data_IF_488303586953
#
_entry.id   IF_488303586953
#
_cell.length_a   1.000
_cell.length_b   1.000
_cell.length_c   1.000
_cell.angle_alpha   90.00
_cell.angle_beta   90.00
_cell.angle_gamma   90.00
#
_symmetry.space_group_name_H-M   'P 1'
#
loop_
_entity.id
_entity.type
_entity.pdbx_description
1 polymer ?
#
# COMPACT_ATOMS: atom_id res chain seq x y z
N UNK A 1 27.85 -23.53 63.72
CA UNK A 1 26.87 -22.33 63.18
C UNK A 1 27.25 -21.65 62.21
N UNK A 2 26.90 -22.12 60.70
CA UNK A 2 27.63 -21.82 59.24
C UNK A 2 25.55 -22.06 58.84
N UNK A 3 25.51 -20.29 58.42
CA UNK A 3 24.36 -20.10 57.63
C UNK A 3 25.20 -19.76 56.11
N UNK A 4 24.84 -20.81 55.18
CA UNK A 4 25.42 -20.42 54.18
C UNK A 4 23.74 -19.65 53.18
N UNK A 5 23.99 -18.67 52.91
CA UNK A 5 23.45 -17.61 51.90
C UNK A 5 23.10 -17.94 50.79
N UNK A 6 22.27 -18.66 50.02
CA UNK A 6 21.95 -18.80 48.27
C UNK A 6 21.51 -17.97 47.79
N UNK A 7 22.15 -17.28 47.11
CA UNK A 7 21.65 -16.02 46.46
C UNK A 7 20.94 -15.98 45.16
N UNK A 8 19.76 -16.21 45.11
CA UNK A 8 18.58 -16.43 44.06
C UNK A 8 18.99 -15.41 43.40
N UNK A 9 19.85 -15.25 41.81
CA UNK A 9 19.75 -14.70 41.21
C UNK A 9 17.76 -14.50 40.67
N UNK A 10 17.14 -13.84 40.95
CA UNK A 10 16.03 -13.53 40.10
C UNK A 10 16.24 -13.17 38.62
N UNK A 11 16.52 -13.57 37.73
CA UNK A 11 16.39 -13.73 35.66
C UNK A 11 15.06 -12.43 35.79
N UNK A 12 15.52 -11.20 35.58
CA UNK A 12 14.46 -10.41 35.23
C UNK A 12 13.68 -10.67 33.61
N UNK A 13 13.23 -11.86 33.40
CA UNK A 13 12.66 -11.78 31.69
C UNK A 13 11.81 -10.92 31.56
N UNK A 14 12.08 -9.47 30.93
CA UNK A 14 11.27 -8.65 30.30
C UNK A 14 10.16 -9.54 29.80
N UNK A 15 9.28 -8.95 30.13
CA UNK A 15 7.41 -9.33 29.65
C UNK A 15 7.97 -8.41 28.13
N UNK A 16 8.03 -8.76 27.31
CA UNK A 16 7.50 -8.12 26.10
C UNK A 16 6.24 -8.18 25.73
N UNK A 17 6.19 -7.48 25.93
CA UNK A 17 4.13 -6.49 25.89
C UNK A 17 4.21 -6.88 24.66
N UNK A 18 3.30 -7.75 24.23
CA UNK A 18 2.67 -8.23 22.66
C UNK A 18 1.62 -6.81 22.78
N UNK A 19 2.49 -6.31 20.87
CA UNK A 19 1.59 -5.04 21.10
C UNK A 19 0.38 -5.29 20.01
N UNK A 20 -0.85 -4.85 21.04
CA UNK A 20 -2.07 -5.69 20.56
C UNK A 20 -2.69 -4.09 19.96
N UNK A 21 -3.11 -4.04 18.37
CA UNK A 21 -3.89 -2.97 17.87
C UNK A 21 -5.32 -3.32 17.49
N UNK A 22 -6.09 -1.67 17.83
CA UNK A 22 -7.43 -2.64 17.98
C UNK A 22 -8.13 -2.03 16.47
N UNK A 23 -9.18 -2.31 16.00
CA UNK A 23 -9.71 -1.84 14.68
C UNK A 23 -10.57 -0.39 14.72
N UNK A 24 -10.33 0.51 14.45
CA UNK A 24 -10.86 1.70 14.23
C UNK A 24 -11.91 1.82 13.36
N UNK A 25 -11.90 1.44 12.19
CA UNK A 25 -12.37 1.54 11.04
C UNK A 25 -12.32 0.67 10.12
N UNK A 26 -13.20 0.23 9.76
CA UNK A 26 -13.89 -1.14 8.67
C UNK A 26 -14.41 -0.67 7.40
N UNK A 27 -14.00 -0.44 6.31
CA UNK A 27 -14.55 0.33 5.49
C UNK A 27 -14.76 -0.91 4.13
N UNK A 28 -16.08 -0.66 4.22
CA UNK A 28 -16.80 -2.15 3.01
C UNK A 28 -17.76 -1.62 2.48
N UNK A 29 -17.98 -2.02 0.80
CA UNK A 29 -19.23 -1.59 0.17
C UNK A 29 -18.83 -0.16 0.06
N UNK A 30 -20.14 0.32 0.74
CA UNK A 30 -20.70 2.03 0.32
C UNK A 30 -19.61 2.74 1.51
N UNK A 31 -19.01 2.16 2.39
CA UNK A 31 -18.54 2.99 3.30
C UNK A 31 -16.91 3.68 2.58
N UNK A 32 -16.87 3.10 1.75
CA UNK A 32 -15.28 3.63 0.68
C UNK A 32 -15.51 4.82 0.17
N UNK A 33 -17.14 5.52 -0.45
CA UNK A 33 -17.14 6.81 -0.58
C UNK A 33 -17.81 7.94 0.40
N UNK A 34 -17.08 7.17 2.29
CA UNK A 34 -17.40 8.19 3.17
C UNK A 34 -16.00 8.67 3.51
N UNK A 35 -15.24 7.44 3.60
CA UNK A 35 -14.00 7.23 3.66
C UNK A 35 -12.63 7.89 3.11
N UNK A 36 -13.19 7.55 1.90
CA UNK A 36 -12.33 8.23 0.91
C UNK A 36 -13.10 10.26 0.49
N UNK A 37 -12.41 10.60 -0.42
CA UNK A 37 -12.72 11.74 -1.30
C UNK A 37 -11.63 11.29 -2.41
N UNK A 38 -12.32 12.13 -3.93
CA UNK A 38 -12.05 11.50 -4.93
C UNK A 38 -11.27 12.85 -5.45
N UNK A 39 -10.28 12.55 -6.44
CA UNK A 39 -8.84 13.30 -6.40
C UNK A 39 -9.04 13.85 -7.40
N UNK A 40 -10.10 14.79 -8.49
CA UNK A 40 -10.28 14.73 -9.94
C UNK A 40 -8.77 16.05 -9.94
N UNK A 41 -7.87 15.80 -10.11
CA UNK A 41 -6.40 16.57 -10.24
C UNK A 41 -5.70 16.11 -11.28
N UNK A 42 -4.83 17.07 -11.95
CA UNK A 42 -3.75 16.16 -13.31
C UNK A 42 -3.08 15.39 -12.46
N UNK A 43 -2.52 14.21 -12.64
CA UNK A 43 -1.96 12.75 -12.66
C UNK A 43 -0.23 13.78 -12.50
N UNK A 44 0.22 13.80 -10.96
CA UNK A 44 1.37 13.72 -10.62
C UNK A 44 2.95 13.10 -10.84
N UNK A 45 2.26 12.45 -12.12
CA UNK A 45 3.29 11.10 -12.59
C UNK A 45 2.77 11.04 -14.12
N UNK A 46 2.19 12.33 -14.36
CA UNK A 46 2.48 12.67 -15.96
C UNK A 46 1.83 11.82 -16.88
N UNK A 47 0.89 10.83 -15.90
CA UNK A 47 0.19 9.87 -17.07
C UNK A 47 -1.25 9.99 -17.89
N UNK A 48 -1.32 9.00 -19.28
CA UNK A 48 -2.09 9.37 -19.99
C UNK A 48 -3.32 8.77 -19.94
N UNK A 49 -3.71 9.73 -18.12
CA UNK A 49 -4.73 9.58 -17.80
C UNK A 49 -5.52 10.63 -17.13
N UNK A 50 -6.92 10.61 -16.58
CA UNK A 50 -7.97 11.70 -16.34
C UNK A 50 -8.48 10.98 -15.23
N UNK A 51 -7.93 11.81 -13.92
CA UNK A 51 -9.00 11.69 -12.87
C UNK A 51 -9.96 12.12 -12.64
N UNK A 52 -11.25 11.60 -12.23
CA UNK A 52 -12.25 12.33 -12.31
C UNK A 52 -12.97 12.09 -11.06
N UNK A 53 -14.03 13.14 -10.57
CA UNK A 53 -14.44 13.47 -9.57
C UNK A 53 -15.30 11.99 -8.98
N UNK A 54 -16.14 12.12 -7.97
CA UNK A 54 -17.19 10.80 -7.65
C UNK A 54 -18.55 11.33 -8.36
N UNK A 55 -19.03 12.20 -8.77
CA UNK A 55 -20.28 12.48 -9.54
C UNK A 55 -19.60 11.40 -10.92
N UNK A 56 -19.47 11.49 -11.43
CA UNK A 56 -18.26 11.75 -13.10
C UNK A 56 -17.89 10.00 -12.83
N UNK A 57 -17.12 9.11 -11.72
CA UNK A 57 -17.33 8.15 -11.95
C UNK A 57 -18.66 7.33 -11.39
N UNK A 58 -19.38 7.65 -10.54
CA UNK A 58 -20.53 6.78 -10.37
C UNK A 58 -21.19 6.79 -11.82
N UNK A 59 -21.36 7.92 -12.64
CA UNK A 59 -22.03 8.01 -13.56
C UNK A 59 -21.54 6.91 -14.72
N UNK A 60 -20.26 6.96 -14.76
CA UNK A 60 -19.35 6.22 -15.76
C UNK A 60 -19.19 4.64 -15.30
N UNK A 61 -19.71 4.93 -14.13
CA UNK A 61 -19.28 3.58 -13.84
C UNK A 61 -17.88 3.05 -13.60
N UNK A 62 -17.15 3.79 -13.27
CA UNK A 62 -15.74 3.78 -12.88
C UNK A 62 -15.36 3.45 -11.29
N UNK A 63 -16.55 3.93 -10.61
CA UNK A 63 -16.61 3.01 -9.05
C UNK A 63 -17.70 2.88 -9.22
N UNK A 64 -17.92 1.09 -7.93
CA UNK A 64 -19.46 1.21 -7.79
C UNK A 64 -19.22 0.44 -6.28
N UNK A 65 -19.76 0.54 -5.20
CA UNK A 65 -19.91 0.30 -4.14
C UNK A 65 -21.28 -0.39 -3.61
N UNK A 66 -20.78 -1.74 -3.67
CA UNK A 66 -22.09 -2.22 -2.89
C UNK A 66 -21.88 -3.34 -2.18
N UNK A 67 -22.49 -3.83 -0.77
CA UNK A 67 -22.46 -4.87 0.08
C UNK A 67 -20.91 -4.94 0.25
N UNK A 68 -20.45 -6.24 -0.29
CA UNK A 68 -18.78 -6.19 0.36
C UNK A 68 -17.94 -5.83 -0.60
N UNK A 69 -18.48 -5.27 -1.84
CA UNK A 69 -17.99 -4.93 -3.11
C UNK A 69 -17.30 -3.47 -3.26
N UNK A 70 -16.15 -3.13 -3.55
CA UNK A 70 -15.60 -1.61 -3.67
C UNK A 70 -14.94 -2.02 -5.05
N UNK A 71 -15.31 -1.53 -6.53
CA UNK A 71 -14.45 -1.24 -7.95
C UNK A 71 -13.68 -0.04 -7.53
N UNK A 72 -12.70 -0.12 -8.16
CA UNK A 72 -12.38 1.10 -8.91
C UNK A 72 -11.78 0.72 -10.46
N UNK A 73 -11.85 1.65 -11.61
CA UNK A 73 -11.62 0.95 -12.36
C UNK A 73 -10.99 1.71 -13.83
N UNK A 74 -10.58 1.79 -15.04
CA UNK A 74 -10.41 2.55 -15.72
C UNK A 74 -11.19 2.65 -16.88
N UNK A 75 -11.58 3.33 -17.37
CA UNK A 75 -12.50 3.03 -18.35
C UNK A 75 -12.11 2.74 -19.53
N UNK A 76 -12.95 1.18 -19.77
CA UNK A 76 -13.22 0.17 -20.83
C UNK A 76 -13.89 -0.01 -22.21
N UNK A 77 -14.54 1.33 -22.23
CA UNK A 77 -15.81 1.29 -23.02
C UNK A 77 -15.56 2.63 -23.86
N UNK A 78 -14.96 3.67 -23.67
CA UNK A 78 -14.80 4.71 -25.45
C UNK A 78 -13.72 4.02 -26.00
N UNK A 79 -14.59 4.46 -27.45
CA UNK A 79 -14.29 3.47 -28.72
C UNK A 79 -12.74 4.73 -28.70
N UNK A 80 -12.39 5.62 -29.07
CA UNK A 80 -10.77 5.88 -28.99
C UNK A 80 -10.60 7.14 -28.50
N UNK A 81 -9.42 7.26 -28.03
CA UNK A 81 -9.44 9.29 -27.39
C UNK A 81 -8.55 9.94 -28.42
N UNK A 82 -8.67 11.10 -28.48
CA UNK A 82 -8.05 12.22 -28.92
C UNK A 82 -6.57 12.17 -28.17
N UNK A 83 -5.32 12.22 -29.74
CA UNK A 83 -4.20 12.23 -28.96
C UNK A 83 -3.84 13.49 -28.69
N UNK A 84 -4.41 14.52 -28.93
CA UNK A 84 -4.13 15.72 -28.30
C UNK A 84 -5.47 16.38 -27.28
N UNK A 85 -6.32 15.18 -26.64
CA UNK A 85 -7.26 15.84 -25.70
C UNK A 85 -6.69 15.18 -24.86
N UNK A 86 -7.91 15.17 -23.51
CA UNK A 86 -7.46 14.28 -21.78
C UNK A 86 -7.55 12.44 -22.20
N UNK A 87 -6.86 12.22 -21.18
CA UNK A 87 -6.63 11.25 -21.16
C UNK A 87 -7.53 9.93 -20.63
N UNK A 88 -7.30 8.81 -20.84
CA UNK A 88 -8.37 7.55 -20.08
C UNK A 88 -9.08 8.31 -19.15
N UNK A 89 -9.95 8.12 -18.69
CA UNK A 89 -10.74 8.29 -17.65
C UNK A 89 -10.59 7.13 -16.85
N UNK A 90 -10.05 7.64 -15.23
CA UNK A 90 -9.93 6.69 -14.21
C UNK A 90 -10.06 7.18 -12.46
N UNK A 91 -9.59 7.02 -11.95
CA UNK A 91 -10.06 7.29 -10.14
C UNK A 91 -9.01 7.01 -9.84
N UNK A 92 -8.65 8.21 -9.01
CA UNK A 92 -7.73 8.54 -7.77
C UNK A 92 -7.93 8.63 -6.41
N UNK A 93 -8.19 8.45 -4.87
CA UNK A 93 -9.44 8.15 -4.09
C UNK A 93 -7.98 8.35 -2.75
N UNK A 94 -8.27 9.43 -2.27
CA UNK A 94 -7.53 9.60 -0.95
C UNK A 94 -8.32 9.77 0.33
N UNK A 95 -8.09 8.76 1.30
CA UNK A 95 -8.61 9.17 2.46
C UNK A 95 -9.16 9.95 3.34
N UNK A 96 -10.11 10.65 3.98
CA UNK A 96 -10.23 12.14 4.55
C UNK A 96 -9.41 12.21 5.81
N UNK A 97 -8.94 10.97 6.67
CA UNK A 97 -8.53 10.47 7.87
C UNK A 97 -6.88 10.57 7.49
N UNK A 98 -5.51 11.10 8.67
CA UNK A 98 -4.72 10.49 8.09
C UNK A 98 -4.24 9.41 9.30
N UNK A 99 -2.86 8.95 9.25
CA UNK A 99 -2.48 7.95 10.08
C UNK A 99 -1.13 7.98 10.37
N UNK A 100 -0.55 7.76 11.42
CA UNK A 100 1.15 7.85 11.59
C UNK A 100 1.05 6.37 11.95
N UNK A 101 1.39 5.78 13.68
CA UNK A 101 1.47 4.89 14.11
C UNK A 101 -0.01 3.94 13.91
N UNK A 102 -0.13 3.12 12.81
CA UNK A 102 -1.26 1.94 12.73
C UNK A 102 -1.11 0.89 11.62
N UNK A 103 -1.87 -0.09 12.09
CA UNK A 103 -1.91 -1.12 10.72
C UNK A 103 -2.93 -1.08 10.54
N UNK A 104 -2.53 -1.42 8.51
CA UNK A 104 -3.72 -1.45 7.85
C UNK A 104 -3.83 -2.98 7.09
N UNK A 105 -5.25 -3.05 6.84
CA UNK A 105 -5.26 -4.49 6.54
C UNK A 105 -6.02 -4.42 4.71
N UNK A 106 -5.92 -4.93 4.00
CA UNK A 106 -6.59 -4.57 2.53
C UNK A 106 -6.90 -5.98 2.21
N UNK A 107 -7.89 -6.42 1.85
CA UNK A 107 -8.76 -7.53 1.29
C UNK A 107 -8.68 -7.16 -0.17
N UNK A 108 -7.77 -7.89 -0.73
CA UNK A 108 -8.22 -7.52 -2.13
C UNK A 108 -8.54 -9.03 -3.11
N UNK A 109 -9.46 -8.55 -3.90
CA UNK A 109 -10.23 -9.60 -4.52
C UNK A 109 -9.24 -9.82 -6.26
N UNK A 110 -9.14 -8.43 -6.88
CA UNK A 110 -8.72 -7.94 -8.00
C UNK A 110 -7.56 -6.79 -7.88
N UNK A 111 -6.65 -6.55 -8.94
CA UNK A 111 -6.13 -5.53 -9.00
C UNK A 111 -6.20 -5.21 -10.83
N UNK A 112 -5.39 -4.10 -10.69
CA UNK A 112 -5.46 -3.54 -12.09
C UNK A 112 -4.73 -4.53 -12.93
N UNK A 113 -4.88 -4.86 -14.47
CA UNK A 113 -4.13 -5.23 -15.52
C UNK A 113 -3.76 -4.79 -16.41
N UNK A 114 -3.00 -4.70 -17.22
CA UNK A 114 -2.90 -4.08 -18.88
C UNK A 114 -1.69 -3.85 -19.33
N UNK A 115 -1.39 -3.88 -20.13
CA UNK A 115 -0.25 -3.02 -20.85
C UNK A 115 -0.50 -1.28 -20.71
N UNK A 116 0.05 -0.63 -20.25
CA UNK A 116 -0.07 0.77 -19.67
C UNK A 116 -0.26 1.20 -18.37
N UNK A 117 -0.77 -0.12 -17.51
CA UNK A 117 -1.27 0.43 -16.55
C UNK A 117 -0.67 0.37 -14.94
N UNK A 118 -0.45 1.33 -14.40
CA UNK A 118 -0.11 1.86 -13.62
C UNK A 118 -1.14 1.83 -12.09
N UNK A 119 -1.15 0.72 -11.74
CA UNK A 119 -2.46 0.67 -10.03
C UNK A 119 -1.08 0.79 -8.86
N UNK A 120 -1.53 1.38 -8.05
CA UNK A 120 -1.32 1.50 -6.28
C UNK A 120 -1.84 1.58 -5.38
N UNK A 121 -1.83 1.30 -4.14
CA UNK A 121 -2.04 1.29 -2.76
C UNK A 121 -0.55 1.63 -1.93
N UNK A 122 -1.16 3.07 -1.51
CA UNK A 122 0.39 3.80 -1.33
C UNK A 122 -0.36 4.80 0.25
N UNK A 123 0.44 5.23 0.90
CA UNK A 123 0.50 6.26 1.45
C UNK A 123 1.26 7.58 2.16
N UNK A 124 0.78 8.75 1.97
CA UNK A 124 2.10 9.60 2.04
C UNK A 124 0.88 11.14 1.88
N UNK A 125 1.76 12.23 2.82
CA UNK A 125 1.26 13.66 2.62
C UNK A 125 1.39 14.24 1.68
N UNK A 126 0.61 14.46 0.32
CA UNK A 126 1.21 15.30 -0.94
C UNK A 126 0.77 16.35 -0.56
N UNK A 127 0.93 17.43 0.53
CA UNK A 127 1.23 18.64 0.40
C UNK A 127 2.68 18.75 1.23
N UNK A 128 3.38 19.36 0.09
CA UNK A 128 5.15 19.14 0.15
C UNK A 128 5.85 18.24 0.55
N UNK A 129 5.26 16.93 -0.57
CA UNK A 129 5.79 16.22 -0.68
C UNK A 129 7.53 16.58 -1.64
N UNK A 130 7.96 15.77 -1.06
CA UNK A 130 8.35 14.10 -0.30
C UNK A 130 8.58 14.38 1.08
N UNK A 131 8.69 15.50 1.64
CA UNK A 131 8.93 16.08 2.75
C UNK A 131 8.30 15.05 4.28
N UNK A 132 6.86 15.08 3.68
CA UNK A 132 6.33 13.95 4.90
C UNK A 132 6.45 12.73 4.45
N UNK A 133 7.24 11.93 3.44
CA UNK A 133 7.79 10.79 3.20
C UNK A 133 6.61 10.39 2.14
N UNK A 134 6.81 9.14 1.82
CA UNK A 134 6.01 7.53 1.57
C UNK A 134 6.30 6.60 0.92
N UNK A 135 5.13 5.80 0.98
CA UNK A 135 5.22 4.64 1.29
C UNK A 135 4.67 3.96 -0.20
N UNK A 136 4.52 2.87 -0.56
CA UNK A 136 3.99 2.23 -1.81
C UNK A 136 4.09 0.78 -1.11
N UNK A 137 2.33 0.35 -0.64
CA UNK A 137 2.55 -0.73 -0.30
C UNK A 137 2.01 -2.08 -1.08
N UNK A 138 1.46 -1.59 -2.60
CA UNK A 138 1.05 -2.43 -3.45
C UNK A 138 1.46 -1.13 -4.18
N UNK A 139 1.82 -1.48 -5.23
CA UNK A 139 2.93 -0.89 -6.41
C UNK A 139 3.27 -1.90 -7.90
N UNK A 140 3.03 -1.34 -8.78
CA UNK A 140 3.36 -2.25 -10.44
C UNK A 140 3.09 -1.73 -11.69
N UNK A 141 3.79 -2.11 -12.57
CA UNK A 141 3.65 -1.15 -14.23
C UNK A 141 3.18 -2.39 -14.97
N UNK A 142 2.24 -2.75 -16.02
CA UNK A 142 2.34 -2.99 -17.41
C UNK A 142 2.67 -4.73 -16.83
N UNK A 143 1.46 -5.18 -16.17
CA UNK A 143 1.22 -6.71 -15.71
C UNK A 143 3.00 -7.40 -15.18
N UNK A 144 4.07 -6.26 -14.89
CA UNK A 144 5.48 -6.86 -14.45
C UNK A 144 5.38 -6.96 -12.82
N UNK A 145 5.44 -8.52 -12.78
CA UNK A 145 5.69 -8.37 -11.44
C UNK A 145 6.72 -9.07 -10.92
N UNK A 146 7.11 -9.38 -9.87
CA UNK A 146 6.07 -8.84 -8.36
C UNK A 146 5.93 -7.64 -8.03
N UNK A 147 5.16 -7.90 -7.16
CA UNK A 147 4.69 -6.27 -6.27
C UNK A 147 6.02 -5.42 -5.80
N UNK A 148 6.05 -4.57 -5.81
CA UNK A 148 7.22 -3.47 -5.02
C UNK A 148 6.21 -2.64 -3.82
N UNK A 149 7.27 -3.04 -2.85
CA UNK A 149 7.10 -2.10 -1.84
C UNK A 149 7.91 -1.44 -1.95
N UNK A 150 8.17 -0.12 -1.72
CA UNK A 150 8.81 1.13 -2.14
C UNK A 150 8.70 2.30 -0.98
N UNK A 151 9.67 3.11 -0.73
CA UNK A 151 9.58 4.54 0.30
C UNK A 151 10.61 5.61 -0.68
N UNK A 152 9.84 6.45 -0.54
CA UNK A 152 10.38 8.20 -1.07
C UNK A 152 10.50 8.71 0.47
N UNK A 153 11.62 9.29 0.57
CA UNK A 153 11.86 10.17 1.63
C UNK A 153 12.99 11.50 0.91
N UNK A 154 13.02 12.35 1.37
CA UNK A 154 13.78 13.49 1.41
C UNK A 154 15.12 12.78 2.02
N UNK A 155 16.58 13.64 1.52
CA UNK A 155 17.95 12.83 2.27
C UNK A 155 18.27 12.53 3.07
N UNK A 156 18.73 11.09 3.94
CA UNK A 156 19.43 10.84 4.91
C UNK A 156 18.15 9.15 5.04
N UNK A 157 17.73 8.79 4.49
CA UNK A 157 17.22 7.25 4.34
C UNK A 157 17.76 6.22 3.45
N UNK A 158 18.32 5.49 4.24
CA UNK A 158 18.94 3.84 3.43
C UNK A 158 17.98 2.81 3.44
N UNK A 159 17.47 1.90 3.26
CA UNK A 159 16.96 0.82 3.27
C UNK A 159 18.38 -0.80 3.48
N UNK A 160 17.85 -1.00 4.54
CA UNK A 160 18.93 -2.30 4.83
C UNK A 160 17.83 -3.89 4.47
N UNK A 161 19.36 -4.28 4.27
CA UNK A 161 18.86 -6.16 3.44
C UNK A 161 19.18 -6.56 5.32
N UNK A 162 17.97 -7.22 5.39
CA UNK A 162 17.81 -7.99 6.75
C UNK A 162 17.00 -9.18 6.19
N UNK A 163 16.11 -8.86 5.72
CA UNK A 163 15.36 -9.96 5.15
C UNK A 163 15.66 -11.04 3.80
N UNK A 164 15.60 -12.18 3.86
CA UNK A 164 15.19 -12.94 3.07
C UNK A 164 14.63 -13.13 1.80
N UNK A 165 13.39 -12.29 2.31
CA UNK A 165 11.71 -12.64 1.83
C UNK A 165 11.19 -11.24 0.29
N UNK A 166 12.80 -10.78 0.18
CA UNK A 166 12.69 -9.61 -0.63
C UNK A 166 13.82 -9.50 -1.30
N UNK A 167 13.87 -8.63 -2.45
CA UNK A 167 15.38 -7.84 -3.24
C UNK A 167 14.69 -6.62 -3.84
N UNK A 168 15.95 -6.02 -3.26
CA UNK A 168 15.85 -4.19 -3.58
C UNK A 168 16.47 -4.25 -4.84
N UNK A 169 15.73 -2.88 -5.66
CA UNK A 169 15.83 -2.65 -6.50
C UNK A 169 17.25 -2.12 -6.35
N UNK A 170 17.47 -1.30 -5.14
CA UNK A 170 17.97 0.11 -4.70
C UNK A 170 17.75 -0.01 -3.39
N UNK A 171 18.80 0.76 -2.58
CA UNK A 171 18.57 1.30 -1.45
C UNK A 171 18.28 2.38 -1.08
N UNK A 172 18.68 3.35 -1.62
CA UNK A 172 18.49 4.98 -1.27
C UNK A 172 17.07 5.05 -1.57
N UNK A 173 16.54 5.44 -0.56
CA UNK A 173 15.26 5.94 0.01
C UNK A 173 15.04 7.29 -0.76
N UNK A 174 16.09 8.71 -0.79
CA UNK A 174 16.31 9.49 -0.88
C UNK A 174 15.63 9.83 -2.67
N UNK A 175 14.18 10.34 -3.38
CA UNK A 175 13.75 10.51 -4.17
C UNK A 175 14.72 11.12 -5.58
N UNK A 176 15.88 12.28 -5.01
CA UNK A 176 16.97 12.85 -5.35
C UNK A 176 17.77 12.67 -6.35
N UNK A 177 18.00 11.20 -5.65
CA UNK A 177 19.52 10.44 -6.53
C UNK A 177 19.38 9.48 -7.39
N UNK A 178 17.96 9.01 -7.81
CA UNK A 178 18.02 7.93 -7.97
C UNK A 178 16.52 7.74 -9.45
N UNK A 179 16.23 9.12 -9.77
CA UNK A 179 15.50 9.73 -10.49
C UNK A 179 14.02 9.37 -10.10
N UNK A 180 13.61 9.18 -8.68
CA UNK A 180 12.37 8.83 -7.85
C UNK A 180 12.38 7.34 -8.22
N UNK A 181 13.12 6.57 -7.72
CA UNK A 181 13.01 5.68 -7.99
C UNK A 181 12.30 4.90 -6.56
N UNK A 182 13.22 5.50 -5.75
CA UNK A 182 13.06 5.36 -3.52
C UNK A 182 13.71 3.81 -3.62
N UNK A 183 13.56 3.63 -2.26
CA UNK A 183 14.08 2.40 -2.00
C UNK A 183 13.06 0.89 -2.19
N UNK A 184 12.80 1.05 -3.43
CA UNK A 184 11.51 -0.39 -3.86
C UNK A 184 12.25 -1.98 -3.34
N UNK A 185 11.45 -2.14 -2.84
CA UNK A 185 12.04 -3.79 -2.50
C UNK A 185 10.89 -4.72 -3.02
N UNK A 186 11.09 -5.39 -3.91
CA UNK A 186 10.17 -6.56 -4.64
C UNK A 186 9.98 -7.76 -3.70
N UNK A 187 8.80 -8.33 -3.80
CA UNK A 187 8.04 -9.44 -2.68
C UNK A 187 8.78 -10.60 -3.65
N UNK A 188 9.10 -11.89 -2.89
CA UNK A 188 9.34 -12.98 -3.67
C UNK A 188 8.21 -13.71 -4.54
N UNK A 189 7.00 -13.63 -3.84
CA UNK A 189 5.90 -14.19 -3.75
C UNK A 189 5.43 -13.74 -5.63
N UNK A 190 5.27 -14.82 -6.47
CA UNK A 190 4.91 -14.85 -8.37
C UNK A 190 3.48 -14.05 -7.55
N UNK A 191 2.92 -15.09 -6.43
CA UNK A 191 1.26 -14.26 -6.57
C UNK A 191 0.65 -13.06 -6.52
N UNK A 192 1.79 -12.26 -6.05
CA UNK A 192 1.93 -10.75 -5.16
C UNK A 192 1.09 -9.61 -6.13
N UNK A 193 1.24 -9.72 -7.49
CA UNK A 193 1.04 -9.09 -8.59
C UNK A 193 0.39 -9.41 -9.38
N UNK A 194 -0.32 -8.31 -10.44
CA UNK A 194 -1.21 -8.43 -11.40
C UNK A 194 -1.59 -9.55 -12.16
N UNK A 195 -1.96 -10.03 -13.00
CA UNK A 195 -2.06 -11.21 -13.30
C UNK A 195 -2.14 -12.97 -12.80
N UNK A 196 -1.00 -12.98 -11.70
CA UNK A 196 -1.02 -14.22 -10.97
C UNK A 196 -1.44 -13.83 -9.88
N UNK A 197 -1.90 -12.81 -9.57
CA UNK A 197 -2.48 -12.48 -8.22
C UNK A 197 -4.05 -12.51 -8.48
N UNK A 198 -3.98 -11.81 -9.83
CA UNK A 198 -5.76 -12.18 -10.49
C UNK A 198 -6.29 -13.44 -10.17
N UNK A 199 -5.59 -14.51 -11.25
CA UNK A 199 -5.72 -15.76 -11.66
C UNK A 199 -6.29 -16.42 -10.22
N UNK A 200 -5.08 -16.31 -8.90
CA UNK A 200 -5.29 -16.95 -7.69
C UNK A 200 -6.56 -16.29 -6.87
N UNK A 201 -7.35 -15.37 -7.39
CA UNK A 201 -8.50 -14.98 -6.66
C UNK A 201 -8.11 -13.58 -5.52
N UNK A 202 -6.96 -13.14 -6.03
CA UNK A 202 -6.38 -12.13 -5.20
C UNK A 202 -5.76 -12.46 -3.89
N UNK A 203 -6.06 -11.42 -2.69
CA UNK A 203 -5.11 -12.17 -0.91
C UNK A 203 -5.24 -11.03 -0.75
N UNK A 204 -4.55 -10.76 0.69
CA UNK A 204 -4.57 -10.20 1.44
C UNK A 204 -3.27 -9.12 1.95
N UNK A 205 -3.36 -7.91 1.73
CA UNK A 205 -2.26 -7.12 2.30
C UNK A 205 -2.35 -6.60 3.32
N UNK A 206 -1.17 -6.23 4.42
CA UNK A 206 -1.25 -5.74 5.37
C UNK A 206 0.01 -4.85 5.31
N UNK A 207 -0.23 -3.93 5.97
CA UNK A 207 1.12 -2.79 6.64
C UNK A 207 1.13 -2.98 7.73
N UNK A 208 2.60 -2.58 8.59
CA UNK A 208 2.31 -1.84 10.34
C UNK A 208 3.16 -0.79 9.94
N UNK A 209 3.05 0.18 10.51
CA UNK A 209 3.99 1.59 10.93
C UNK A 209 4.00 1.75 11.78
N UNK A 210 5.32 1.93 12.11
CA UNK A 210 5.84 1.95 13.89
C UNK A 210 7.25 3.65 13.60
N UNK A 211 7.43 4.30 14.82
CA UNK A 211 8.53 4.92 14.74
C UNK A 211 9.60 4.07 14.60
N UNK A 212 9.79 2.49 14.69
CA UNK A 212 10.90 1.90 14.27
C UNK A 212 11.40 0.80 13.15
N UNK A 213 9.68 1.01 12.78
CA UNK A 213 9.92 0.04 11.39
C UNK A 213 8.34 0.05 10.69
N UNK A 214 9.00 -0.19 9.57
CA UNK A 214 7.64 -0.61 8.85
C UNK A 214 7.59 -2.08 8.03
N UNK A 215 6.48 -2.25 7.80
CA UNK A 215 6.82 -3.95 7.46
C UNK A 215 5.23 -4.20 6.73
N UNK A 216 5.51 -4.70 5.24
CA UNK A 216 4.40 -5.31 4.49
C UNK A 216 4.35 -6.47 4.96
N UNK A 217 3.58 -7.28 4.83
CA UNK A 217 2.80 -8.49 4.50
C UNK A 217 2.21 -9.14 3.12
N UNK A 218 1.74 -10.12 2.75
CA UNK A 218 1.26 -10.54 1.43
C UNK A 218 0.52 -11.81 1.93
N UNK A 219 -0.12 -12.74 1.87
CA UNK A 219 -1.11 -13.93 1.92
C UNK A 219 -1.72 -13.66 0.36
N UNK A 220 -1.21 -14.96 -0.14
CA UNK A 220 -2.31 -15.16 -1.71
C UNK A 220 -3.61 -15.88 -0.88
N UNK A 221 -4.72 -15.63 -1.47
CA UNK A 221 -5.87 -16.18 -1.27
C UNK A 221 -6.21 -17.64 -0.84
N UNK A 222 -4.94 -18.23 -1.76
CA UNK A 222 -4.73 -19.75 -1.62
C UNK A 222 -4.25 -20.43 -0.06
N UNK A 223 -3.41 -19.37 0.28
CA UNK A 223 -2.35 -19.48 1.55
C UNK A 223 -3.30 -20.39 2.76
N UNK A 224 -2.73 -21.56 2.97
CA UNK A 224 -3.36 -21.72 4.34
C UNK A 224 -3.08 -21.57 5.92
N UNK A 225 -2.25 -19.96 5.45
CA UNK A 225 -1.52 -19.52 7.05
C UNK A 225 -1.62 -18.17 7.15
N UNK A 226 -2.74 -17.88 6.11
CA UNK A 226 -3.86 -16.70 6.63
C UNK A 226 -3.81 -16.46 8.26
N UNK A 227 -3.31 -15.45 8.86
CA UNK A 227 -3.18 -15.24 10.56
C UNK A 227 -5.16 -14.97 10.78
N UNK A 228 -5.27 -15.58 11.77
CA UNK A 228 -6.61 -15.56 11.90
C UNK A 228 -7.22 -14.69 12.57
N UNK A 229 -6.50 -13.44 13.11
CA UNK A 229 -6.84 -12.39 13.61
C UNK A 229 -7.44 -11.05 12.45
N UNK A 230 -6.81 -11.13 11.72
CA UNK A 230 -7.39 -10.46 10.34
C UNK A 230 -8.88 -10.13 10.56
N UNK A 231 -9.65 -8.76 10.23
CA UNK A 231 -10.49 -8.36 10.16
C UNK A 231 -11.31 -8.73 11.43
N UNK A 232 -10.82 -9.09 12.49
CA UNK A 232 -11.23 -9.21 13.77
C UNK A 232 -11.28 -7.86 14.52
N UNK A 233 -11.79 -7.68 15.88
CA UNK A 233 -11.66 -6.48 16.49
C UNK A 233 -10.16 -5.84 16.51
N UNK A 234 -9.26 -7.02 16.79
CA UNK A 234 -8.24 -6.70 17.52
C UNK A 234 -7.30 -7.68 16.55
N UNK A 235 -5.89 -7.29 15.97
CA UNK A 235 -4.64 -7.86 15.50
C UNK A 235 -3.20 -7.62 16.54
N UNK A 236 -2.66 -8.80 16.10
CA UNK A 236 -1.75 -8.68 16.64
C UNK A 236 -0.28 -9.15 15.70
N UNK A 237 0.55 -8.21 15.00
CA UNK A 237 1.52 -8.05 14.45
C UNK A 237 2.37 -8.86 14.36
N UNK A 238 2.76 -9.22 15.59
CA UNK A 238 3.66 -10.28 15.90
C UNK A 238 3.79 -11.51 15.84
N UNK A 239 2.40 -12.06 15.73
CA UNK A 239 1.95 -13.26 15.11
C UNK A 239 1.95 -13.88 13.64
N UNK A 240 1.99 -12.34 13.06
CA UNK A 240 2.17 -12.96 11.21
C UNK A 240 3.07 -13.52 10.55
N UNK A 241 3.89 -13.88 11.17
CA UNK A 241 5.00 -14.10 11.19
C UNK A 241 6.29 -13.58 10.50
N UNK A 242 6.90 -13.84 8.98
CA UNK A 242 8.09 -13.16 8.64
C UNK A 242 7.48 -12.33 7.99
N UNK A 243 7.91 -10.43 7.20
CA UNK A 243 6.90 -9.67 6.48
C UNK A 243 7.77 -9.96 4.93
N UNK A 244 6.71 -9.85 3.75
CA UNK A 244 7.11 -9.85 2.67
C UNK A 244 8.88 -8.92 2.65
N UNK A 245 8.72 -7.46 3.15
CA UNK A 245 8.93 -6.80 3.01
C UNK A 245 9.51 -5.74 4.79
N UNK A 246 10.50 -5.55 4.40
CA UNK A 246 10.50 -4.77 6.17
C UNK A 246 12.04 -3.59 5.94
N UNK A 247 11.35 -2.40 6.28
CA UNK A 247 11.98 -1.31 6.41
C UNK A 247 12.31 -1.31 7.79
N UNK A 248 13.75 -1.18 8.23
CA UNK A 248 14.19 -0.68 9.58
C UNK A 248 14.66 0.58 10.11
N UNK A 249 14.65 0.80 10.94
CA UNK A 249 15.52 2.45 11.67
C UNK A 249 16.82 2.25 11.56
N UNK A 250 17.33 1.35 10.98
CA UNK A 250 18.95 0.97 11.19
C UNK A 250 19.16 2.05 10.51
N UNK A 251 19.03 2.68 9.50
CA UNK A 251 19.76 4.50 8.38
C UNK A 251 18.49 5.25 8.37
N UNK A 252 17.09 5.18 8.95
CA UNK A 252 16.00 6.19 8.60
C UNK A 252 15.55 6.18 10.04
N UNK A 253 15.44 7.41 10.34
CA UNK A 253 14.68 8.33 11.82
C UNK A 253 13.01 8.34 10.83
N UNK A 254 12.60 7.43 11.22
CA UNK A 254 11.11 7.31 10.33
C UNK A 254 9.94 8.46 11.14
N UNK A 255 10.55 9.08 12.36
CA UNK A 255 9.12 9.67 13.23
C UNK A 255 10.02 11.42 12.37
N UNK A 256 11.00 11.53 11.85
CA UNK A 256 11.74 12.97 11.46
C UNK A 256 11.13 12.61 9.92
N UNK A 257 10.98 11.25 9.05
CA UNK A 257 10.99 11.81 7.76
C UNK A 257 9.67 11.03 7.01
N UNK A 258 8.74 10.69 7.94
CA UNK A 258 7.29 10.67 7.64
C UNK A 258 6.53 10.97 8.84
N UNK A 259 5.71 11.63 7.84
CA UNK A 259 4.38 12.70 8.72
C UNK A 259 2.89 11.90 8.87
N UNK A 260 2.14 12.54 9.50
CA UNK A 260 0.92 11.71 9.52
C UNK A 260 0.48 11.54 8.02
N UNK A 261 0.46 10.13 7.37
CA UNK A 261 -0.18 10.28 6.03
C UNK A 261 -1.59 9.82 5.76
N UNK A 262 -2.23 10.46 4.44
CA UNK A 262 -3.34 9.77 4.05
C UNK A 262 -2.84 8.39 3.17
N UNK A 263 -3.88 7.30 3.49
CA UNK A 263 -4.10 6.20 2.25
C UNK A 263 -4.70 7.08 1.00
N UNK A 264 -3.73 5.80 0.24
CA UNK A 264 -4.55 6.94 -1.42
C UNK A 264 -4.73 5.58 -2.36
N UNK A 265 -5.41 5.06 -3.02
CA UNK A 265 -5.62 3.97 -3.79
C UNK A 265 -5.97 4.98 -5.68
N UNK A 266 -5.24 4.81 -6.44
CA UNK A 266 -5.22 4.70 -7.88
C UNK A 266 -5.11 3.72 -8.99
N UNK A 267 -5.39 3.94 -10.21
CA UNK A 267 -4.74 3.50 -11.21
C UNK A 267 -4.56 4.43 -12.51
N UNK A 268 -3.12 4.80 -12.61
CA UNK A 268 -2.95 5.52 -13.64
C UNK A 268 -2.17 5.10 -14.75
N UNK A 269 -2.52 5.60 -16.19
CA UNK A 269 -2.00 4.76 -17.73
C UNK A 269 -0.48 5.37 -17.82
N UNK A 270 0.06 4.99 -18.07
CA UNK A 270 1.68 5.06 -18.64
C UNK A 270 1.85 6.12 -18.02
N UNK A 271 2.83 7.18 -17.97
CA UNK A 271 3.78 8.25 -17.15
C UNK A 271 4.66 7.97 -17.45
N UNK A 272 5.37 8.82 -16.64
CA UNK A 272 6.98 8.42 -16.31
C UNK A 272 7.52 7.33 -15.75
N UNK A 273 6.62 6.03 -15.44
CA UNK A 273 7.18 4.64 -14.97
C UNK A 273 6.52 3.94 -16.18
N UNK A 274 5.32 3.63 -16.00
CA UNK A 274 4.80 2.53 -16.77
C UNK A 274 4.80 3.30 -18.82
N UNK A 275 5.09 4.15 -19.00
CA UNK A 275 5.13 4.80 -20.03
C UNK A 275 6.25 4.72 -20.56
N UNK A 276 7.87 4.57 -19.79
CA UNK A 276 8.68 4.89 -20.14
C UNK A 276 9.22 3.65 -20.87
N UNK A 277 10.00 3.96 -22.21
CA UNK A 277 10.03 3.20 -23.24
C UNK A 277 11.43 2.06 -23.00
N UNK A 278 12.22 2.23 -21.87
CA UNK A 278 12.96 1.16 -21.29
C UNK A 278 11.76 -0.16 -20.39
N UNK A 279 10.81 0.67 -19.76
CA UNK A 279 10.03 -0.34 -19.01
C UNK A 279 8.60 -0.59 -19.58
N UNK A 280 7.97 -0.08 -20.58
CA UNK A 280 7.09 -0.50 -21.58
C UNK A 280 7.07 -2.07 -22.16
N UNK A 281 6.86 -2.68 -21.97
CA UNK A 281 7.34 -4.23 -22.35
C UNK A 281 6.95 -4.11 -23.99
N UNK A 282 8.04 -5.15 -24.69
CA UNK A 282 8.08 -5.01 -26.15
C UNK A 282 7.10 -5.84 -26.93
N UNK A 283 6.26 -6.63 -25.59
CA UNK A 283 5.29 -7.66 -25.90
C UNK A 283 3.74 -6.48 -25.95
N UNK A 284 3.78 -5.91 -25.07
CA UNK A 284 3.26 -4.46 -25.27
C UNK A 284 2.98 -3.74 -26.57
N UNK A 285 1.92 -4.11 -26.96
CA UNK A 285 1.51 -3.26 -28.62
C UNK A 285 1.96 -1.56 -28.58
N UNK A 286 2.20 -1.16 -29.98
CA UNK A 286 2.41 0.50 -29.72
C UNK A 286 3.32 0.92 -28.80
N UNK A 287 3.10 1.98 -28.89
CA UNK A 287 3.62 3.15 -27.98
C UNK A 287 2.61 3.19 -26.53
N UNK A 288 2.48 2.79 -25.41
CA UNK A 288 2.12 2.85 -24.23
C UNK A 288 0.71 4.09 -24.32
N UNK A 289 1.02 5.54 -24.41
CA UNK A 289 0.02 6.78 -25.09
C UNK A 289 -1.02 6.33 -26.23
N UNK A 290 -0.23 5.68 -26.81
CA UNK A 290 -1.41 5.38 -28.32
C UNK A 290 -1.75 3.63 -28.47
N UNK A 291 -1.10 2.78 -27.60
CA UNK A 291 -2.16 1.83 -26.67
C UNK A 291 -3.16 2.39 -26.05
N UNK A 292 -3.15 3.13 -25.06
CA UNK A 292 -4.30 3.52 -24.40
C UNK A 292 -4.93 4.68 -24.87
N UNK A 293 -4.78 5.19 -25.86
CA UNK A 293 -5.87 5.80 -26.94
C UNK A 293 -6.91 4.55 -27.65
N UNK A 294 -5.90 3.73 -28.21
CA UNK A 294 -6.86 3.20 -29.53
C UNK A 294 -7.46 2.01 -29.02
N UNK A 295 -6.59 1.21 -27.37
CA UNK A 295 -7.64 -0.05 -27.10
C UNK A 295 -8.57 -0.22 -25.53
N UNK A 296 -9.68 0.64 -26.21
CA UNK A 296 -9.89 0.63 -24.64
C UNK A 296 -10.72 -0.99 -24.16
N UNK A 297 -10.80 -1.59 -24.58
CA UNK A 297 -11.11 -3.42 -24.59
C UNK A 297 -10.19 -3.91 -23.74
N UNK A 298 -8.83 -3.48 -23.97
CA UNK A 298 -7.38 -3.81 -23.09
C UNK A 298 -7.72 -3.79 -21.55
N UNK A 299 -8.47 -2.53 -21.35
CA UNK A 299 -8.72 -2.27 -20.14
C UNK A 299 -9.93 -2.46 -19.25
N UNK A 300 -10.07 -3.50 -19.91
CA UNK A 300 -11.54 -4.16 -19.49
C UNK A 300 -11.44 -4.88 -17.92
N UNK A 301 -10.09 -5.21 -17.57
CA UNK A 301 -9.48 -6.28 -16.68
C UNK A 301 -8.38 -5.01 -15.62
N UNK A 302 -8.43 -3.61 -16.04
CA UNK A 302 -7.65 -2.92 -15.05
C UNK A 302 -8.61 -2.02 -13.83
N UNK A 303 -8.94 -2.79 -13.18
CA UNK A 303 -9.87 -2.45 -11.97
C UNK A 303 -9.42 -3.20 -10.45
N UNK A 304 -9.48 -2.52 -9.57
CA UNK A 304 -9.81 -2.85 -8.04
C UNK A 304 -10.93 -3.47 -8.09
N UNK A 305 -10.87 -4.48 -7.06
CA UNK A 305 -11.78 -5.01 -6.52
C UNK A 305 -11.36 -4.96 -5.17
N UNK A 306 -12.34 -4.42 -4.11
CA UNK A 306 -11.35 -4.77 -2.98
C UNK A 306 -12.93 -5.00 -1.90
N UNK A 307 -12.85 -6.03 -1.07
CA UNK A 307 -13.18 -6.30 0.06
C UNK A 307 -13.65 -5.87 1.33
N UNK A 308 -12.63 -5.16 1.63
CA UNK A 308 -12.63 -4.72 2.73
C UNK A 308 -11.39 -4.02 2.83
N UNK A 309 -11.42 -2.72 3.75
CA UNK A 309 -9.84 -1.98 4.44
C UNK A 309 -10.26 -2.19 5.61
N UNK A 310 -9.70 -2.49 6.98
CA UNK A 310 -9.51 -2.41 7.91
C UNK A 310 -8.43 -1.69 8.50
N UNK A 311 -8.57 -0.82 9.65
CA UNK A 311 -7.67 0.39 9.98
C UNK A 311 -7.74 -0.30 11.35
N UNK A 312 -6.09 -0.35 12.08
CA UNK A 312 -6.16 -0.47 13.22
C UNK A 312 -4.90 0.72 14.04
N UNK A 313 -5.58 0.80 15.74
CA UNK A 313 -4.21 1.72 16.03
C UNK A 313 -4.50 1.48 17.30
N UNK A 314 -3.26 1.68 18.38
CA UNK A 314 -2.74 1.14 19.29
C UNK A 314 -3.93 1.66 20.44
N UNK A 315 -4.55 1.29 21.15
CA UNK A 315 -5.38 1.68 22.32
C UNK A 315 -4.72 2.25 23.60
N UNK A 316 -4.92 3.47 23.28
CA UNK A 316 -4.37 4.49 24.20
C UNK A 316 -4.56 4.73 26.12
N UNK A 317 -5.94 3.33 25.28
CA UNK A 317 -6.47 3.70 27.52
C UNK A 317 -5.87 2.67 28.38
N UNK A 318 -4.76 1.75 27.69
CA UNK A 318 -4.21 0.35 28.61
C UNK A 318 -2.81 1.64 29.27
N UNK A 319 -2.26 2.43 28.67
CA UNK A 319 -1.45 3.36 28.89
C UNK A 319 -1.95 4.42 30.05
N UNK A 320 -2.76 4.75 29.95
CA UNK A 320 -3.31 5.82 31.56
C UNK A 320 -3.38 5.37 32.41
N UNK A 321 -4.09 4.34 32.57
CA UNK A 321 -3.73 3.15 33.70
C UNK A 321 -2.49 2.89 34.75
N UNK A 322 -1.79 2.61 33.98
CA UNK A 322 -0.42 2.08 34.55
C UNK A 322 0.04 3.23 35.55
N UNK A 323 0.08 4.67 34.75
CA UNK A 323 0.68 6.07 35.88
C UNK A 323 -0.06 6.08 36.97
N UNK A 324 -1.31 5.34 37.27
CA UNK A 324 -2.23 5.69 38.78
C UNK A 324 -1.90 4.66 39.84
N UNK A 325 -0.90 3.22 39.39
CA UNK A 325 -0.58 2.31 40.37
C UNK A 325 0.43 2.14 41.15
N UNK A 326 1.12 3.90 40.52
CA UNK A 326 2.60 3.87 41.48
C UNK A 326 2.29 4.93 42.59
N UNK A 327 1.40 5.26 42.48
CA UNK A 327 1.18 6.60 43.78
C UNK A 327 0.42 5.89 44.72
N UNK A 328 0.72 4.44 45.64
CA UNK A 328 -0.20 4.32 46.82
C UNK A 328 0.54 3.42 47.16
#
# INVERSE_FOLDING_TARGET
MHLSISCLLVSLVGLAQAVSYRRTDNVVGEEFDDFFEYQAIPDPTFGRVTYVDRTTAVAQNLTFAKDNTFILRADGKQVLLDPSGPGRNSVRIRSRKTFTTHVVVFDVRHMPEGCGTWPAVWETQEEGWPVGGEVDIIEGVNNIGTNAATLHTSPGTFASTSLVQMTFKQQDCNWLVNGNAGCGALMRDQLSFGPSFNANGGGHFAFERTPRYMKVWFWPRSAGNVPRDLGTQYVNPDTWGIPAVFFPDTSCDFEKMFSAHHIIINLSLCGEWAGHPAIYPASCPLTCVEHVNKNPTAFKNAFWDFKAIDIYQRDTRVCKNKSKRSAM
#
